data_IF_064485931307
#
_entry.id   IF_064485931307
#
_cell.length_a   1.000
_cell.length_b   1.000
_cell.length_c   1.000
_cell.angle_alpha   90.00
_cell.angle_beta   90.00
_cell.angle_gamma   90.00
#
_symmetry.space_group_name_H-M   'P 1'
#
loop_
_entity.id
_entity.type
_entity.pdbx_description
1 polymer ?
#
# COMPACT_ATOMS: atom_id res chain seq x y z
N UNK A 1 -72.27 19.01 -27.76
CA UNK A 1 -71.71 18.49 -28.95
C UNK A 1 -70.31 18.35 -28.88
N UNK A 2 -69.80 16.69 -28.65
CA UNK A 2 -68.84 16.39 -28.54
C UNK A 2 -67.03 17.32 -28.16
N UNK A 3 -66.06 16.89 -27.28
CA UNK A 3 -64.78 16.65 -27.46
C UNK A 3 -64.06 16.43 -25.90
N UNK A 4 -64.26 15.62 -25.35
CA UNK A 4 -62.70 14.52 -26.07
C UNK A 4 -61.24 14.79 -26.79
N UNK A 5 -59.91 14.55 -25.61
CA UNK A 5 -59.00 15.07 -26.07
C UNK A 5 -58.26 15.61 -25.13
N UNK A 6 -57.35 15.53 -24.53
CA UNK A 6 -56.15 14.04 -24.99
C UNK A 6 -55.07 14.18 -23.55
N UNK A 7 -55.30 12.88 -23.13
CA UNK A 7 -54.50 12.05 -21.92
C UNK A 7 -53.43 11.16 -22.68
N UNK A 8 -52.50 11.78 -22.63
CA UNK A 8 -51.29 11.82 -23.23
C UNK A 8 -49.55 11.63 -22.40
N UNK A 9 -49.27 10.45 -21.99
CA UNK A 9 -47.88 10.15 -21.77
C UNK A 9 -46.94 10.73 -21.61
N UNK A 10 -46.50 11.33 -20.41
CA UNK A 10 -45.04 11.45 -20.21
C UNK A 10 -44.40 10.81 -18.61
N UNK A 11 -44.53 9.21 -18.66
CA UNK A 11 -43.74 8.81 -17.60
C UNK A 11 -42.79 7.68 -17.83
N UNK A 12 -41.77 8.50 -18.04
CA UNK A 12 -40.46 7.62 -18.43
C UNK A 12 -39.80 8.47 -18.16
N UNK A 13 -38.67 8.99 -17.38
CA UNK A 13 -36.86 9.07 -17.07
C UNK A 13 -36.53 9.80 -14.98
N UNK A 14 -36.79 8.91 -14.81
CA UNK A 14 -36.53 8.37 -13.47
C UNK A 14 -35.71 7.46 -12.88
N UNK A 15 -34.69 6.64 -13.96
CA UNK A 15 -34.27 5.57 -13.37
C UNK A 15 -32.86 5.38 -14.25
N UNK A 16 -31.83 6.05 -13.80
CA UNK A 16 -30.68 6.25 -14.30
C UNK A 16 -29.87 7.21 -14.38
N UNK A 17 -29.39 6.86 -12.88
CA UNK A 17 -27.57 7.10 -12.59
C UNK A 17 -27.53 6.88 -10.65
N UNK A 18 -27.66 5.68 -10.47
CA UNK A 18 -27.44 5.33 -9.20
C UNK A 18 -26.43 3.94 -9.10
N UNK A 19 -25.79 4.02 -10.46
CA UNK A 19 -24.85 2.89 -9.79
C UNK A 19 -23.18 3.48 -10.80
N UNK A 20 -23.06 4.50 -10.28
CA UNK A 20 -21.65 4.71 -10.55
C UNK A 20 -21.02 5.71 -9.76
N UNK A 21 -20.96 5.76 -8.36
CA UNK A 21 -20.50 6.68 -7.60
C UNK A 21 -20.30 6.20 -6.20
N UNK A 22 -19.97 4.48 -6.17
CA UNK A 22 -19.32 3.81 -5.29
C UNK A 22 -17.90 3.85 -5.61
N UNK A 23 -17.21 4.21 -6.77
CA UNK A 23 -16.04 3.69 -7.59
C UNK A 23 -14.82 4.88 -6.72
N UNK A 24 -15.61 6.12 -6.33
CA UNK A 24 -14.78 7.34 -6.10
C UNK A 24 -14.48 7.70 -4.76
N UNK A 25 -14.96 6.86 -3.76
CA UNK A 25 -14.98 6.83 -2.25
C UNK A 25 -14.26 5.76 -1.34
N UNK A 26 -13.92 4.59 -1.99
CA UNK A 26 -13.50 3.33 -1.47
C UNK A 26 -11.70 3.62 -1.05
N UNK A 27 -11.70 3.97 0.31
CA UNK A 27 -9.71 2.68 0.76
C UNK A 27 -9.83 1.61 0.02
N UNK A 28 -10.95 1.06 -0.71
CA UNK A 28 -10.85 -0.35 -1.42
C UNK A 28 -9.76 -0.27 -2.75
N UNK A 29 -9.20 1.00 -3.03
CA UNK A 29 -8.28 0.92 -4.28
C UNK A 29 -7.01 1.38 -3.60
N UNK A 30 -6.81 1.17 -2.31
CA UNK A 30 -5.86 1.87 -1.36
C UNK A 30 -4.40 0.68 -1.80
N UNK A 31 -3.15 1.28 -1.96
CA UNK A 31 -2.10 0.23 -2.12
C UNK A 31 -2.11 -0.94 -0.81
N UNK A 32 -2.70 -0.75 0.65
CA UNK A 32 -2.72 -1.14 1.42
C UNK A 32 -3.83 -2.46 1.64
N UNK A 33 -4.83 -2.22 0.64
CA UNK A 33 -5.42 -3.17 0.60
C UNK A 33 -5.37 -4.08 -1.05
N UNK A 34 -3.95 -3.43 -1.51
CA UNK A 34 -2.89 -4.63 -2.53
C UNK A 34 -2.26 -4.93 -1.62
N UNK A 35 -1.67 -4.61 -0.75
CA UNK A 35 -0.35 -4.88 0.18
C UNK A 35 -1.31 -6.64 0.60
N UNK A 36 -2.53 -5.94 1.83
CA UNK A 36 -3.13 -7.63 2.44
C UNK A 36 -3.71 -8.28 1.01
N UNK A 37 -4.07 -8.04 0.14
CA UNK A 37 -4.12 -9.06 -1.16
C UNK A 37 -2.34 -9.71 -1.63
N UNK A 38 -2.01 -9.50 -1.08
CA UNK A 38 -0.17 -9.69 -1.78
C UNK A 38 0.29 -10.52 -0.44
N UNK A 39 -0.39 -9.78 0.61
CA UNK A 39 0.55 -11.22 1.82
C UNK A 39 -1.05 -11.84 2.13
N UNK A 40 -1.88 -12.26 1.46
CA UNK A 40 -3.04 -13.28 1.22
C UNK A 40 -3.75 -13.69 2.84
N UNK A 41 -3.90 -12.08 3.09
CA UNK A 41 -4.88 -12.24 4.27
C UNK A 41 -6.31 -11.97 4.27
N UNK A 42 -6.74 -11.93 2.75
CA UNK A 42 -8.40 -11.39 2.29
C UNK A 42 -8.93 -12.84 1.58
N UNK A 43 -9.62 -13.66 2.65
CA UNK A 43 -11.30 -13.99 2.71
C UNK A 43 -11.97 -12.95 3.20
N UNK A 44 -12.28 -12.04 3.10
CA UNK A 44 -13.70 -11.27 3.58
C UNK A 44 -14.70 -12.28 2.75
N UNK A 45 -15.61 -12.11 3.78
CA UNK A 45 -16.89 -12.88 3.65
C UNK A 45 -17.56 -11.67 3.09
N UNK A 46 -18.05 -11.96 1.75
CA UNK A 46 -19.37 -11.37 0.92
C UNK A 46 -20.28 -10.71 2.06
N UNK A 47 -20.33 -9.07 2.58
CA UNK A 47 -21.77 -8.62 3.22
C UNK A 47 -21.18 -7.30 3.88
N UNK A 48 -19.59 -7.07 4.33
CA UNK A 48 -19.28 -6.06 5.29
C UNK A 48 -19.00 -4.88 4.65
N UNK A 49 -19.62 -3.87 4.18
CA UNK A 49 -19.24 -2.31 4.11
C UNK A 49 -18.82 -1.07 5.01
N UNK A 50 -17.14 -1.50 5.10
CA UNK A 50 -16.80 -0.10 6.51
C UNK A 50 -15.55 -0.44 6.72
N UNK A 51 -14.61 0.46 6.52
CA UNK A 51 -13.52 1.07 7.25
C UNK A 51 -12.93 -0.02 8.37
N UNK A 52 -11.85 -1.09 8.05
CA UNK A 52 -10.68 -1.18 8.59
C UNK A 52 -9.96 -1.98 7.93
N UNK A 53 -8.82 -1.13 7.40
CA UNK A 53 -7.14 -1.68 7.14
C UNK A 53 -6.73 -2.39 8.26
N UNK A 54 -7.17 -2.83 9.16
CA UNK A 54 -6.77 -3.18 10.54
C UNK A 54 -7.36 -4.60 10.72
N UNK A 55 -6.50 -5.78 9.86
CA UNK A 55 -7.26 -7.20 10.12
C UNK A 55 -6.59 -7.69 11.46
N UNK A 56 -7.38 -7.22 12.74
CA UNK A 56 -7.07 -7.65 13.69
C UNK A 56 -7.79 -8.37 14.46
N UNK A 57 -8.06 -9.69 14.12
CA UNK A 57 -9.24 -10.41 14.61
C UNK A 57 -8.22 -11.14 16.21
N UNK A 58 -8.48 -11.12 17.50
CA UNK A 58 -8.40 -11.44 18.59
C UNK A 58 -8.25 -13.19 18.18
N UNK A 59 -7.46 -13.43 17.96
CA UNK A 59 -7.28 -15.01 18.22
C UNK A 59 -7.51 -14.94 19.56
N UNK A 60 -8.66 -16.10 19.38
CA UNK A 60 -9.66 -16.37 21.12
C UNK A 60 -8.68 -17.21 22.39
N UNK A 61 -9.04 -16.67 23.10
CA UNK A 61 -8.79 -17.27 24.46
C UNK A 61 -8.29 -18.30 24.37
N UNK A 62 -6.98 -19.01 24.45
CA UNK A 62 -6.59 -20.10 24.15
C UNK A 62 -6.37 -20.32 26.13
N UNK A 63 -7.39 -20.67 26.92
CA UNK A 63 -7.63 -20.97 28.34
C UNK A 63 -6.01 -22.20 28.59
N UNK A 64 -5.41 -21.96 29.40
CA UNK A 64 -5.27 -22.55 30.68
C UNK A 64 -4.27 -24.06 30.43
N UNK A 65 -3.12 -24.23 31.20
CA UNK A 65 -2.77 -25.03 31.80
C UNK A 65 -2.35 -26.19 31.54
N UNK A 66 -0.78 -26.83 31.13
CA UNK A 66 -0.45 -27.36 32.08
C UNK A 66 1.22 -27.92 32.63
N UNK A 67 1.63 -27.36 33.57
CA UNK A 67 3.28 -27.82 33.60
C UNK A 67 3.82 -28.86 33.67
N UNK A 68 4.66 -28.55 33.37
CA UNK A 68 6.06 -30.18 33.19
C UNK A 68 7.40 -29.29 33.53
N UNK A 69 7.72 -30.07 35.03
CA UNK A 69 9.17 -29.88 35.07
C UNK A 69 9.75 -31.15 34.95
N UNK A 70 10.82 -30.51 34.32
CA UNK A 70 11.84 -31.72 33.83
C UNK A 70 12.88 -31.64 33.44
N UNK A 71 13.87 -31.43 34.22
CA UNK A 71 15.35 -31.97 33.84
C UNK A 71 16.62 -30.99 33.32
N UNK A 72 17.04 -30.52 34.88
CA UNK A 72 18.43 -29.78 34.90
C UNK A 72 19.65 -31.16 33.98
N UNK A 73 20.17 -30.86 32.26
CA UNK A 73 21.37 -31.46 32.04
C UNK A 73 22.37 -30.68 32.37
N UNK A 74 23.41 -30.42 32.20
CA UNK A 74 24.42 -29.92 32.22
C UNK A 74 25.08 -29.46 30.77
N UNK A 75 25.14 -28.39 30.36
CA UNK A 75 25.73 -28.14 29.03
C UNK A 75 27.12 -28.22 28.97
N UNK A 76 27.32 -29.76 27.94
CA UNK A 76 27.96 -29.90 26.91
C UNK A 76 28.86 -28.62 26.04
N UNK A 77 30.01 -28.56 26.75
CA UNK A 77 31.00 -27.39 25.93
C UNK A 77 31.19 -27.99 24.67
N UNK A 78 30.82 -27.66 23.10
CA UNK A 78 30.99 -28.37 21.90
C UNK A 78 32.54 -27.80 21.88
N UNK A 79 33.45 -29.32 21.44
CA UNK A 79 35.05 -29.13 21.04
C UNK A 79 35.09 -27.85 19.80
N UNK A 80 36.05 -27.27 19.80
CA UNK A 80 36.52 -26.03 18.98
C UNK A 80 36.60 -26.92 17.10
N UNK A 81 35.39 -26.61 16.77
CA UNK A 81 35.48 -27.11 15.27
C UNK A 81 36.77 -25.91 14.58
N UNK A 82 37.73 -27.24 13.74
CA UNK A 82 38.96 -26.32 12.84
C UNK A 82 38.29 -25.15 11.32
N UNK A 83 39.05 -24.15 11.84
CA UNK A 83 38.76 -23.07 11.11
C UNK A 83 38.91 -23.08 9.61
N UNK A 84 38.05 -23.03 8.82
CA UNK A 84 38.07 -23.52 7.33
C UNK A 84 39.52 -22.38 6.86
N UNK A 85 40.13 -22.91 5.71
CA UNK A 85 41.28 -21.88 5.69
C UNK A 85 40.26 -20.77 4.40
N UNK A 86 40.54 -19.85 4.70
CA UNK A 86 39.99 -18.89 3.44
C UNK A 86 40.09 -19.60 2.02
N UNK A 87 38.83 -19.64 1.35
CA UNK A 87 39.00 -20.16 0.05
C UNK A 87 39.54 -18.95 -0.86
N UNK A 88 40.17 -18.81 -1.83
CA UNK A 88 40.78 -18.03 -3.02
C UNK A 88 39.33 -16.65 -3.30
N UNK A 89 39.70 -15.28 -2.74
CA UNK A 89 38.31 -14.46 -3.14
C UNK A 89 38.40 -14.80 -4.96
N UNK A 90 37.20 -15.29 -4.91
CA UNK A 90 36.41 -15.27 -6.46
C UNK A 90 36.99 -14.12 -7.40
N UNK A 91 37.37 -14.75 -8.69
CA UNK A 91 37.48 -13.59 -9.90
C UNK A 91 36.67 -12.58 -9.70
N UNK A 92 36.69 -11.42 -10.29
CA UNK A 92 35.72 -10.44 -10.25
C UNK A 92 34.74 -11.26 -11.65
N UNK A 93 33.61 -10.64 -11.64
CA UNK A 93 32.88 -11.26 -12.65
C UNK A 93 33.24 -9.97 -13.67
N UNK A 94 32.89 -10.23 -15.02
CA UNK A 94 32.61 -9.56 -15.97
C UNK A 94 31.77 -8.33 -15.86
N UNK A 95 32.45 -7.06 -16.13
CA UNK A 95 31.71 -6.23 -15.76
C UNK A 95 30.37 -5.94 -16.65
N UNK A 96 28.87 -6.64 -16.15
CA UNK A 96 27.98 -6.44 -17.59
C UNK A 96 27.64 -5.14 -18.33
N UNK A 97 28.21 -5.28 -19.79
CA UNK A 97 28.41 -4.55 -20.23
C UNK A 97 27.46 -3.25 -20.71
N UNK A 98 27.86 -2.18 -19.93
CA UNK A 98 26.87 -0.73 -20.68
C UNK A 98 26.54 -1.09 -22.28
N UNK A 99 25.82 -1.45 -22.57
CA UNK A 99 24.97 -2.04 -23.61
C UNK A 99 23.55 -1.22 -23.69
N UNK A 100 23.11 -0.93 -23.04
CA UNK A 100 21.70 0.01 -23.09
C UNK A 100 21.44 0.60 -24.31
N UNK A 101 20.87 -0.04 -25.28
CA UNK A 101 20.05 1.17 -25.98
C UNK A 101 19.41 2.52 -25.60
N UNK A 102 20.21 3.80 -26.29
CA UNK A 102 19.51 5.47 -25.79
C UNK A 102 18.75 5.36 -26.58
N UNK A 103 17.62 3.86 -26.89
CA UNK A 103 15.95 4.74 -27.23
C UNK A 103 15.23 5.32 -25.93
N UNK A 104 14.71 6.43 -26.07
CA UNK A 104 13.46 6.95 -25.03
C UNK A 104 13.13 6.14 -24.74
N UNK A 105 13.04 5.02 -23.75
CA UNK A 105 11.77 4.07 -22.73
C UNK A 105 10.49 4.31 -23.03
N UNK A 106 9.52 3.93 -23.80
CA UNK A 106 8.13 4.58 -23.83
C UNK A 106 7.46 4.29 -22.24
N UNK A 107 6.69 5.67 -22.10
CA UNK A 107 6.46 5.89 -20.35
C UNK A 107 5.06 4.93 -20.27
N UNK A 108 4.71 4.58 -21.74
CA UNK A 108 3.42 3.44 -21.79
C UNK A 108 3.64 1.93 -21.60
N UNK A 109 5.15 1.80 -21.47
CA UNK A 109 5.53 0.60 -21.45
C UNK A 109 5.75 0.22 -19.87
N UNK A 110 4.84 -0.51 -19.69
CA UNK A 110 4.65 -1.63 -18.34
C UNK A 110 5.69 -1.89 -17.65
N UNK A 111 6.85 -2.16 -18.49
CA UNK A 111 8.18 -2.36 -18.01
C UNK A 111 8.70 -1.60 -18.06
N UNK A 112 8.83 -0.24 -18.10
CA UNK A 112 9.47 1.05 -18.05
C UNK A 112 9.72 1.69 -16.52
N UNK A 113 10.57 2.09 -16.28
CA UNK A 113 10.05 2.75 -14.73
C UNK A 113 9.57 3.83 -14.51
N UNK A 114 9.17 4.68 -15.67
CA UNK A 114 8.70 5.96 -15.47
C UNK A 114 7.05 5.46 -15.47
N UNK A 115 6.65 4.27 -15.94
CA UNK A 115 5.76 3.55 -16.00
C UNK A 115 4.84 3.71 -14.89
N UNK A 116 3.16 4.46 -15.25
CA UNK A 116 2.17 5.01 -13.81
C UNK A 116 1.14 4.01 -14.26
N UNK A 117 0.65 3.28 -14.04
CA UNK A 117 -0.77 3.30 -14.70
C UNK A 117 -1.76 3.93 -14.36
N UNK A 118 -1.88 4.93 -13.31
CA UNK A 118 -2.94 5.76 -13.18
C UNK A 118 -2.63 6.97 -14.31
N UNK A 119 -1.58 7.28 -14.79
CA UNK A 119 -1.25 8.01 -15.91
C UNK A 119 -1.24 7.81 -17.42
N UNK A 120 -1.74 6.38 -17.70
CA UNK A 120 -1.43 6.05 -19.45
C UNK A 120 -3.43 5.96 -19.79
N UNK A 121 -3.78 6.60 -20.18
CA UNK A 121 -4.94 6.62 -20.99
C UNK A 121 -5.17 4.88 -21.83
N UNK A 122 -5.86 4.10 -21.57
CA UNK A 122 -6.24 3.02 -22.13
C UNK A 122 -5.78 1.80 -20.91
N UNK A 123 -5.00 2.03 -19.76
CA UNK A 123 -4.83 1.29 -18.43
C UNK A 123 -6.05 0.96 -17.42
N UNK A 124 -6.57 -0.39 -17.24
CA UNK A 124 -7.41 -0.20 -16.51
C UNK A 124 -7.24 0.36 -15.01
N UNK A 125 -6.19 0.49 -14.68
CA UNK A 125 -5.98 1.62 -13.79
C UNK A 125 -6.15 3.11 -13.67
N UNK A 126 -6.08 3.53 -14.78
CA UNK A 126 -6.12 5.16 -15.44
C UNK A 126 -7.04 5.74 -14.67
N UNK A 127 -6.59 6.89 -14.20
CA UNK A 127 -7.28 7.81 -13.23
C UNK A 127 -7.25 9.13 -14.06
N UNK A 128 -8.91 9.35 -14.44
CA UNK A 128 -8.60 10.46 -15.60
C UNK A 128 -9.29 11.93 -14.60
N UNK A 129 -9.19 12.98 -14.93
CA UNK A 129 -8.82 14.23 -14.58
C UNK A 129 -10.10 14.95 -14.01
N UNK A 130 -11.24 14.49 -13.99
CA UNK A 130 -12.19 14.82 -13.24
C UNK A 130 -12.35 13.81 -12.20
N UNK A 131 -11.81 12.59 -11.97
CA UNK A 131 -11.59 12.01 -10.55
C UNK A 131 -10.43 12.25 -10.09
N UNK A 132 -9.70 12.98 -10.14
CA UNK A 132 -8.53 13.62 -9.88
C UNK A 132 -8.86 14.43 -9.09
N UNK A 133 -9.77 15.70 -10.19
CA UNK A 133 -10.39 17.16 -9.74
C UNK A 133 -11.06 16.86 -8.73
N UNK A 134 -11.81 15.48 -8.63
CA UNK A 134 -12.89 15.32 -7.48
C UNK A 134 -12.10 15.18 -6.50
N UNK A 135 -11.39 14.54 -6.25
CA UNK A 135 -10.43 13.96 -5.20
C UNK A 135 -9.82 14.74 -4.48
N UNK A 136 -8.90 15.85 -5.31
CA UNK A 136 -8.26 17.36 -4.75
C UNK A 136 -9.37 18.62 -4.22
N UNK A 137 -10.55 18.30 -4.93
CA UNK A 137 -11.98 18.80 -4.14
C UNK A 137 -11.84 18.16 -2.89
N UNK A 138 -11.66 16.72 -2.37
CA UNK A 138 -12.35 16.33 -1.11
C UNK A 138 -10.93 16.59 -0.45
N UNK A 139 -9.62 16.31 -0.42
CA UNK A 139 -8.69 17.02 0.13
C UNK A 139 -8.17 18.41 0.75
N UNK A 140 -8.72 19.08 -0.35
CA UNK A 140 -8.99 20.30 0.09
C UNK A 140 -9.54 20.75 1.43
N UNK A 141 -10.98 19.92 1.52
CA UNK A 141 -11.38 19.86 2.72
C UNK A 141 -10.80 19.42 4.23
N UNK A 142 -9.92 17.88 3.74
CA UNK A 142 -8.99 17.34 4.80
C UNK A 142 -8.04 18.19 4.89
N UNK A 143 -7.29 18.99 4.72
CA UNK A 143 -6.48 19.69 4.71
C UNK A 143 -6.94 20.68 5.62
N UNK A 144 -7.93 21.51 5.35
CA UNK A 144 -8.43 22.65 6.26
C UNK A 144 -9.05 22.25 7.66
N UNK A 145 -9.57 20.44 7.50
CA UNK A 145 -9.80 20.41 8.89
C UNK A 145 -8.67 19.60 9.65
N UNK A 146 -7.49 19.02 9.17
CA UNK A 146 -6.47 19.29 9.63
C UNK A 146 -5.24 19.94 10.10
N UNK A 147 -5.58 21.24 9.37
CA UNK A 147 -5.06 22.61 9.69
C UNK A 147 -5.54 22.84 10.91
N UNK A 148 -7.00 23.32 10.90
CA UNK A 148 -7.87 23.48 12.10
C UNK A 148 -7.52 22.64 13.53
N UNK A 149 -7.25 21.50 13.09
CA UNK A 149 -7.07 20.20 14.51
C UNK A 149 -5.30 20.58 14.99
N UNK A 150 -4.93 21.29 14.12
CA UNK A 150 -3.19 21.80 14.45
C UNK A 150 -2.11 20.84 13.98
N UNK A 151 -2.56 19.92 12.64
CA UNK A 151 -1.77 19.63 12.08
C UNK A 151 -1.52 19.76 10.79
N UNK A 152 -0.07 19.37 10.18
CA UNK A 152 0.10 19.53 9.19
C UNK A 152 -0.13 18.58 8.11
N UNK A 153 -0.99 19.15 6.71
CA UNK A 153 -1.14 18.05 5.90
C UNK A 153 -0.79 18.71 4.85
N UNK A 154 0.58 17.47 3.68
CA UNK A 154 0.94 17.69 2.75
C UNK A 154 0.31 17.53 1.53
N UNK A 155 1.07 18.51 0.20
CA UNK A 155 0.27 18.57 -0.57
C UNK A 155 0.72 17.20 -1.30
N UNK A 156 -0.26 15.94 -1.60
CA UNK A 156 -0.04 14.83 -1.67
C UNK A 156 -0.99 14.36 -2.95
N UNK A 157 -0.63 13.43 -3.91
CA UNK A 157 -1.40 12.86 -4.76
C UNK A 157 -1.38 11.36 -4.94
N UNK A 158 -2.12 10.29 -4.23
CA UNK A 158 -2.08 8.78 -4.09
C UNK A 158 -1.33 8.57 -5.79
N UNK A 159 -2.01 8.68 -6.36
CA UNK A 159 -1.64 8.43 -7.72
C UNK A 159 -0.08 8.53 -8.37
N UNK A 160 0.55 9.63 -7.10
CA UNK A 160 1.79 9.91 -7.84
C UNK A 160 2.67 8.97 -7.10
N UNK A 161 2.81 8.58 -6.01
CA UNK A 161 3.32 7.56 -4.46
C UNK A 161 3.11 9.05 -3.41
N UNK A 162 3.88 8.43 -2.59
CA UNK A 162 4.07 9.39 -1.15
C UNK A 162 3.24 9.47 -0.20
N UNK A 163 3.29 10.36 0.99
CA UNK A 163 2.46 10.60 1.82
C UNK A 163 1.38 11.41 2.26
N UNK A 164 0.71 12.15 2.72
CA UNK A 164 0.51 13.57 3.32
C UNK A 164 0.74 13.45 4.31
N UNK A 165 1.30 12.87 5.40
CA UNK A 165 1.73 12.66 6.73
C UNK A 165 3.23 13.46 6.62
N UNK A 166 3.29 14.49 7.30
CA UNK A 166 4.75 15.04 7.61
C UNK A 166 6.03 14.13 7.69
N UNK A 167 7.33 14.16 7.38
CA UNK A 167 8.42 13.70 7.78
C UNK A 167 8.58 14.00 9.53
N UNK A 168 9.67 13.23 9.62
CA UNK A 168 10.26 13.45 11.27
C UNK A 168 8.98 13.34 12.62
N UNK A 169 8.01 12.90 12.52
CA UNK A 169 7.01 13.14 13.90
C UNK A 169 7.60 11.72 14.42
N UNK A 170 7.48 11.99 15.55
CA UNK A 170 7.60 10.63 16.37
C UNK A 170 6.43 9.55 16.50
N UNK A 171 6.50 8.09 16.70
CA UNK A 171 5.42 7.77 16.69
C UNK A 171 3.60 7.86 17.76
N UNK A 172 4.52 9.06 18.78
CA UNK A 172 3.21 8.94 19.57
C UNK A 172 2.56 10.69 18.21
N UNK A 173 3.60 11.17 17.86
CA UNK A 173 2.44 12.68 16.92
C UNK A 173 2.25 11.61 15.67
N UNK A 174 2.89 10.88 14.78
CA UNK A 174 2.53 10.46 14.12
C UNK A 174 1.26 9.92 14.50
N UNK A 175 0.50 8.80 15.38
CA UNK A 175 -0.38 8.15 16.04
C UNK A 175 -1.69 9.21 15.79
N UNK A 176 -1.08 10.71 16.89
CA UNK A 176 -1.94 11.66 16.91
C UNK A 176 -2.44 12.29 15.60
N UNK A 177 -1.96 12.44 14.50
CA UNK A 177 -1.74 12.80 13.30
C UNK A 177 -2.78 11.90 12.96
N UNK A 178 -2.60 10.77 12.65
CA UNK A 178 -2.99 9.53 11.62
C UNK A 178 -4.62 9.69 12.75
N UNK A 179 -5.08 9.47 13.79
CA UNK A 179 -6.38 9.94 14.47
C UNK A 179 -6.73 11.09 14.20
N UNK A 180 -6.37 12.29 13.73
CA UNK A 180 -7.20 13.11 13.49
C UNK A 180 -7.45 13.14 11.97
N UNK A 181 -6.64 12.62 11.15
CA UNK A 181 -6.91 12.09 9.80
C UNK A 181 -8.34 11.06 9.59
N UNK A 182 -8.10 10.17 10.50
CA UNK A 182 -9.24 9.12 9.98
C UNK A 182 -10.57 8.94 10.79
N UNK A 183 -10.11 9.35 12.55
CA UNK A 183 -10.84 9.37 13.37
C UNK A 183 -10.91 8.19 14.48
N UNK A 184 -11.68 7.78 15.35
CA UNK A 184 -11.36 6.95 16.29
C UNK A 184 -12.08 5.46 14.89
N UNK A 185 -11.81 4.34 15.35
CA UNK A 185 -12.48 2.92 15.01
C UNK A 185 -13.91 3.24 15.37
N UNK A 186 -15.03 3.17 14.10
CA UNK A 186 -16.49 3.30 14.14
C UNK A 186 -16.92 4.47 14.54
N UNK A 187 -16.21 5.68 14.81
CA UNK A 187 -16.78 7.03 15.21
C UNK A 187 -17.44 7.82 14.09
N UNK A 188 -16.91 7.41 12.74
CA UNK A 188 -17.64 8.08 11.50
C UNK A 188 -16.81 9.52 11.70
N UNK A 189 -16.24 9.91 12.52
CA UNK A 189 -15.10 11.06 12.92
C UNK A 189 -14.27 10.84 12.13
N UNK A 190 -13.37 12.20 12.20
CA UNK A 190 -12.17 12.36 11.69
C UNK A 190 -11.99 13.07 10.19
N UNK A 191 -11.07 13.59 9.45
CA UNK A 191 -11.20 14.58 8.27
C UNK A 191 -11.58 13.91 6.83
N UNK A 192 -11.52 12.66 7.11
CA UNK A 192 -11.63 11.90 5.70
C UNK A 192 -12.66 11.99 5.63
N UNK A 193 -13.78 11.88 7.36
CA UNK A 193 -15.20 11.34 7.26
C UNK A 193 -15.87 13.08 6.81
N UNK A 194 -15.25 13.60 7.12
CA UNK A 194 -15.86 15.17 7.44
C UNK A 194 -15.82 15.54 5.31
N UNK A 195 -14.62 15.38 5.13
CA UNK A 195 -14.47 15.78 3.60
C UNK A 195 -15.60 14.66 2.79
N UNK A 196 -15.72 13.57 3.46
CA UNK A 196 -16.32 12.56 2.63
C UNK A 196 -18.18 13.09 2.84
N UNK A 197 -18.59 13.55 3.73
CA UNK A 197 -19.84 13.96 4.07
C UNK A 197 -19.96 15.59 2.99
N UNK A 198 -19.05 16.27 3.21
CA UNK A 198 -18.84 17.30 2.20
C UNK A 198 -18.84 17.25 1.27
N UNK A 199 -18.66 16.10 0.33
CA UNK A 199 -18.12 15.94 -0.84
C UNK A 199 -19.87 15.74 -1.41
N UNK A 200 -20.80 14.78 -0.51
CA UNK A 200 -21.65 14.39 -0.69
C UNK A 200 -22.94 15.15 -0.79
N UNK A 201 -22.77 16.30 0.32
CA UNK A 201 -23.66 17.61 0.20
C UNK A 201 -23.19 18.42 -0.96
N UNK A 202 -22.02 18.58 -1.05
CA UNK A 202 -21.68 18.89 -2.68
C UNK A 202 -22.41 18.52 -3.47
N UNK A 203 -22.29 17.66 -4.26
CA UNK A 203 -22.76 16.65 -4.99
C UNK A 203 -24.42 16.73 -4.89
N UNK A 204 -25.11 16.81 -4.04
CA UNK A 204 -26.95 16.99 -3.37
C UNK A 204 -27.08 18.01 -3.89
N UNK A 205 -26.23 19.25 -3.66
CA UNK A 205 -26.58 21.06 -3.85
C UNK A 205 -26.05 20.59 -5.57
N UNK A 206 -25.99 19.95 -6.40
CA UNK A 206 -25.78 20.28 -7.68
C UNK A 206 -24.28 20.65 -8.19
N UNK A 207 -23.32 20.95 -7.23
CA UNK A 207 -22.04 21.54 -7.36
C UNK A 207 -21.16 20.92 -6.79
N UNK A 208 -20.64 19.39 -7.07
CA UNK A 208 -19.96 18.46 -6.78
C UNK A 208 -17.89 19.27 -6.68
N UNK A 209 -17.49 18.93 -5.28
CA UNK A 209 -16.45 19.21 -4.90
C UNK A 209 -15.22 19.10 -5.94
N UNK A 210 -14.83 20.22 -6.29
CA UNK A 210 -13.54 20.09 -7.49
C UNK A 210 -12.26 20.84 -7.07
N UNK A 211 -11.59 20.69 -7.00
CA UNK A 211 -10.07 21.18 -7.51
C UNK A 211 -8.88 21.20 -8.71
N UNK A 212 -8.07 22.21 -9.31
CA UNK A 212 -7.25 22.28 -10.00
C UNK A 212 -6.37 21.19 -9.85
N UNK A 213 -6.04 20.29 -11.30
CA UNK A 213 -5.25 18.99 -11.30
C UNK A 213 -3.91 20.02 -11.43
N UNK A 214 -2.94 19.56 -10.46
CA UNK A 214 -1.41 20.02 -11.10
C UNK A 214 -1.04 19.43 -12.06
N UNK A 215 0.14 20.11 -12.95
CA UNK A 215 0.97 19.29 -14.08
C UNK A 215 1.65 18.19 -12.97
N UNK A 216 1.61 16.91 -14.20
CA UNK A 216 2.71 15.94 -13.42
C UNK A 216 3.88 16.55 -13.15
N UNK A 217 4.66 16.22 -12.28
CA UNK A 217 5.93 16.17 -11.74
C UNK A 217 6.69 15.89 -13.15
N UNK A 218 8.06 16.70 -13.09
CA UNK A 218 8.92 16.70 -13.97
C UNK A 218 9.74 15.28 -14.30
N UNK A 219 10.68 15.27 -14.73
CA UNK A 219 11.38 13.80 -14.21
C UNK A 219 12.37 13.87 -13.51
N UNK A 220 12.81 14.81 -13.34
CA UNK A 220 13.47 15.30 -11.85
C UNK A 220 12.43 14.71 -10.49
N UNK A 221 11.25 14.10 -10.64
CA UNK A 221 10.88 13.74 -9.90
C UNK A 221 10.74 12.36 -9.99
N UNK A 222 11.53 11.54 -9.16
CA UNK A 222 11.11 10.06 -8.95
C UNK A 222 9.66 9.49 -9.36
N UNK A 223 9.19 8.46 -10.11
CA UNK A 223 8.26 7.68 -10.32
C UNK A 223 7.91 7.09 -9.27
N UNK A 224 6.93 6.83 -8.80
CA UNK A 224 6.23 5.92 -7.97
C UNK A 224 7.14 4.64 -8.04
N UNK A 225 6.95 3.92 -9.64
CA UNK A 225 8.07 2.67 -9.77
C UNK A 225 9.68 2.89 -9.55
N UNK A 226 10.51 3.90 -9.93
CA UNK A 226 11.57 4.43 -9.08
C UNK A 226 11.92 4.17 -7.98
N UNK A 227 11.09 4.76 -6.64
CA UNK A 227 10.67 4.56 -5.60
C UNK A 227 10.90 3.67 -5.01
N UNK A 228 9.93 2.46 -6.01
CA UNK A 228 9.68 1.19 -5.24
C UNK A 228 11.20 -0.05 -5.72
N UNK A 229 11.81 0.52 -7.04
CA UNK A 229 12.80 0.04 -7.21
C UNK A 229 13.76 -0.03 -6.70
N UNK A 230 13.66 1.33 -5.63
CA UNK A 230 14.92 2.10 -4.83
C UNK A 230 14.41 0.96 -3.44
N UNK A 231 13.61 1.15 -2.93
CA UNK A 231 13.03 0.49 -1.53
C UNK A 231 12.94 -1.13 -1.42
N UNK A 232 12.95 -1.73 -2.60
CA UNK A 232 13.11 -3.20 -3.07
C UNK A 232 14.95 -3.43 -3.37
N UNK A 233 16.05 -2.54 -3.80
CA UNK A 233 16.95 -2.53 -3.60
C UNK A 233 17.38 -2.54 -1.99
N UNK A 234 17.05 -1.69 -1.55
CA UNK A 234 17.43 -1.59 -0.06
C UNK A 234 17.24 -3.14 0.40
N UNK A 235 15.73 -3.24 0.44
CA UNK A 235 15.77 -4.71 1.09
C UNK A 235 15.99 -6.18 0.88
N UNK A 236 16.30 -6.20 -0.57
CA UNK A 236 17.42 -7.10 -1.17
C UNK A 236 18.96 -7.04 -0.73
N UNK A 237 19.52 -6.38 -0.49
CA UNK A 237 20.89 -6.02 0.52
C UNK A 237 20.61 -6.79 1.25
N UNK A 238 19.54 -6.00 2.91
CA UNK A 238 19.22 -6.59 4.11
C UNK A 238 19.19 -7.88 4.06
N UNK A 239 18.89 -8.34 2.96
CA UNK A 239 18.17 -9.98 2.93
C UNK A 239 19.28 -10.74 2.73
N UNK A 240 19.97 -10.12 1.37
CA UNK A 240 21.41 -10.82 1.04
C UNK A 240 22.45 -10.62 2.52
N UNK A 241 22.57 -9.41 3.20
CA UNK A 241 23.24 -9.17 4.16
C UNK A 241 23.64 -10.48 5.31
N UNK A 242 21.67 -10.86 5.84
CA UNK A 242 21.26 -12.22 5.86
C UNK A 242 21.37 -13.20 5.77
N UNK A 243 21.94 -13.45 4.85
CA UNK A 243 22.14 -14.83 4.13
C UNK A 243 20.51 -15.38 3.51
N UNK A 244 19.86 -14.68 3.61
CA UNK A 244 18.48 -15.21 2.43
C UNK A 244 18.23 -14.40 0.75
N UNK A 245 17.68 -15.30 0.33
CA UNK A 245 17.11 -15.03 -0.82
C UNK A 245 15.77 -13.58 -1.27
N UNK A 246 16.20 -12.91 -1.74
CA UNK A 246 14.92 -12.00 -1.50
C UNK A 246 14.54 -11.69 -3.02
N UNK A 247 13.20 -12.57 -3.94
CA UNK A 247 13.35 -12.64 -5.53
C UNK A 247 12.52 -10.80 -5.77
N UNK A 248 12.80 -10.80 -6.61
CA UNK A 248 12.62 -9.34 -7.11
C UNK A 248 10.94 -9.61 -7.45
N UNK A 249 10.03 -8.60 -7.32
CA UNK A 249 8.52 -8.72 -7.46
C UNK A 249 7.96 -7.30 -7.48
N UNK A 250 6.83 -6.92 -8.28
CA UNK A 250 6.04 -5.50 -8.43
C UNK A 250 4.80 -5.76 -7.53
N UNK A 251 4.42 -5.28 -6.82
CA UNK A 251 2.42 -5.29 -6.51
C UNK A 251 1.83 -5.17 -7.34
N UNK A 252 1.81 -4.59 -8.28
CA UNK A 252 0.80 -3.85 -9.79
C UNK A 252 1.48 -5.03 -10.61
N UNK A 253 2.01 -5.78 -10.62
CA UNK A 253 2.71 -7.01 -11.78
C UNK A 253 1.82 -8.01 -11.21
N UNK A 254 0.92 -8.58 -12.23
CA UNK A 254 0.13 -9.52 -11.53
C UNK A 254 0.85 -11.03 -11.86
N UNK A 255 2.07 -10.69 -13.11
CA UNK A 255 2.76 -11.93 -12.94
C UNK A 255 3.75 -12.41 -11.75
N UNK A 256 3.38 -11.43 -11.20
CA UNK A 256 4.09 -12.08 -9.70
C UNK A 256 3.06 -12.26 -8.52
N UNK A 257 1.91 -12.55 -8.86
CA UNK A 257 0.86 -13.12 -8.04
C UNK A 257 1.34 -14.49 -7.03
N UNK A 258 1.44 -14.73 -5.99
CA UNK A 258 2.00 -15.77 -5.34
C UNK A 258 1.18 -16.68 -4.26
N UNK A 259 0.42 -18.13 -4.79
CA UNK A 259 -0.52 -18.65 -3.92
C UNK A 259 0.01 -19.32 -2.71
N UNK A 260 1.79 -18.95 -2.37
CA UNK A 260 2.37 -19.85 -1.67
C UNK A 260 3.17 -18.60 -0.79
N UNK A 261 2.40 -17.94 -0.77
CA UNK A 261 2.98 -16.15 0.15
C UNK A 261 3.40 -15.59 -0.98
N UNK A 262 4.45 -14.42 0.56
CA UNK A 262 4.95 -13.37 -0.59
C UNK A 262 5.55 -13.54 -1.61
N UNK A 263 5.54 -13.04 -3.02
CA UNK A 263 6.14 -12.98 -3.98
C UNK A 263 7.61 -13.08 -3.61
N UNK A 264 8.15 -12.66 -3.12
CA UNK A 264 9.85 -12.18 -2.61
C UNK A 264 10.22 -13.58 -1.95
N UNK A 265 9.42 -14.18 -1.75
CA UNK A 265 10.15 -15.51 -0.88
C UNK A 265 10.53 -16.74 -1.86
N UNK A 266 11.59 -17.75 -1.60
CA UNK A 266 11.78 -18.35 -2.49
C UNK A 266 10.65 -19.48 -2.59
N UNK A 267 10.78 -20.57 -3.58
CA UNK A 267 9.64 -21.39 -3.71
C UNK A 267 10.43 -22.74 -3.00
N UNK A 268 10.12 -23.77 -2.48
CA UNK A 268 9.71 -25.12 -2.11
C UNK A 268 10.71 -25.07 -0.44
N UNK A 269 10.89 -23.90 -0.08
CA UNK A 269 10.95 -23.46 1.71
C UNK A 269 10.47 -24.07 2.62
N UNK A 270 10.70 -25.25 3.34
CA UNK A 270 9.89 -25.34 4.71
C UNK A 270 9.87 -24.58 5.99
N UNK A 271 8.58 -24.95 6.24
CA UNK A 271 7.60 -24.18 7.65
C UNK A 271 9.05 -23.43 8.52
N UNK A 272 10.35 -23.75 8.66
CA UNK A 272 11.39 -23.10 9.18
C UNK A 272 12.12 -22.23 8.93
N UNK A 273 12.32 -22.56 7.61
CA UNK A 273 13.06 -21.46 6.40
C UNK A 273 12.04 -20.69 6.40
N UNK A 274 10.97 -20.68 6.16
CA UNK A 274 9.73 -19.97 5.90
C UNK A 274 9.49 -18.45 7.09
N UNK A 275 9.72 -19.75 8.30
CA UNK A 275 9.92 -18.62 9.53
C UNK A 275 10.92 -17.56 9.98
N UNK A 276 12.18 -18.36 9.55
CA UNK A 276 13.28 -17.25 9.34
C UNK A 276 13.52 -16.12 8.83
N UNK A 277 12.55 -16.81 7.19
CA UNK A 277 12.64 -15.99 6.28
C UNK A 277 11.91 -14.51 6.38
N UNK A 278 10.47 -14.82 7.17
CA UNK A 278 9.74 -13.85 7.59
C UNK A 278 10.04 -12.97 8.24
N UNK A 279 11.04 -13.60 9.81
CA UNK A 279 11.23 -12.82 10.57
C UNK A 279 12.36 -11.67 10.06
N UNK A 280 13.58 -12.49 9.34
CA UNK A 280 14.54 -11.28 8.62
C UNK A 280 13.35 -10.05 7.69
N UNK A 281 12.33 -10.65 7.28
CA UNK A 281 12.08 -9.79 5.83
C UNK A 281 11.27 -8.52 6.81
N UNK A 282 10.25 -9.14 8.01
CA UNK A 282 9.32 -8.27 8.84
C UNK A 282 9.50 -7.90 9.81
N UNK A 283 10.41 -8.30 10.44
CA UNK A 283 10.43 -8.23 11.82
C UNK A 283 10.23 -9.61 12.92
N UNK A 284 9.02 -10.18 12.13
CA UNK A 284 7.85 -10.82 13.14
C UNK A 284 7.79 -12.34 12.31
N UNK A 285 7.93 -13.90 12.56
CA UNK A 285 7.71 -14.78 12.00
C UNK A 285 6.07 -14.96 11.55
N UNK A 286 5.14 -14.43 12.10
CA UNK A 286 3.88 -14.49 12.19
C UNK A 286 2.72 -13.59 11.48
N UNK A 287 3.33 -12.38 12.08
CA UNK A 287 2.75 -10.72 11.42
C UNK A 287 3.95 -10.30 10.58
N UNK A 288 3.57 -10.59 9.09
CA UNK A 288 4.16 -9.70 7.65
C UNK A 288 3.85 -8.70 8.15
N UNK A 289 3.03 -7.91 8.69
CA UNK A 289 2.45 -6.51 8.58
C UNK A 289 3.32 -5.42 9.72
N UNK A 290 3.68 -6.46 11.05
CA UNK A 290 4.69 -5.76 11.97
C UNK A 290 5.39 -4.65 11.50
N UNK A 291 5.61 -4.47 10.90
CA UNK A 291 6.90 -3.30 10.21
C UNK A 291 7.93 -3.33 10.71
N UNK A 292 8.82 -4.18 10.48
CA UNK A 292 10.18 -4.79 10.85
C UNK A 292 10.99 -5.23 9.90
N UNK A 293 12.22 -5.68 10.45
CA UNK A 293 12.66 -6.30 9.82
C UNK A 293 13.46 -5.45 8.78
N UNK A 294 13.37 -6.02 7.35
CA UNK A 294 14.94 -5.50 6.11
C UNK A 294 13.96 -4.36 5.62
N UNK A 295 12.60 -4.96 5.51
CA UNK A 295 11.22 -4.00 5.07
C UNK A 295 11.30 -2.58 6.00
N UNK A 296 11.30 -2.81 7.45
CA UNK A 296 11.59 -1.59 7.57
C UNK A 296 13.21 -0.40 7.37
N UNK A 297 13.97 -1.34 7.42
CA UNK A 297 15.12 -0.78 6.29
C UNK A 297 15.27 -0.30 5.22
N UNK A 298 14.39 -0.94 4.47
CA UNK A 298 14.04 -0.61 3.27
C UNK A 298 13.62 0.79 3.17
N UNK A 299 11.98 0.96 3.79
CA UNK A 299 11.29 2.07 3.89
C UNK A 299 12.39 3.28 4.81
N UNK A 300 13.09 3.27 5.92
CA UNK A 300 14.19 4.10 6.22
C UNK A 300 14.91 4.57 5.24
N UNK A 301 15.52 4.13 4.33
CA UNK A 301 17.00 3.92 3.80
C UNK A 301 16.51 4.55 2.53
N UNK A 302 15.33 4.10 1.63
CA UNK A 302 14.73 4.54 0.69
C UNK A 302 14.01 5.76 0.58
N UNK A 303 13.70 6.69 1.85
CA UNK A 303 12.77 7.13 1.77
C UNK A 303 10.93 6.93 1.28
N UNK A 304 11.09 5.32 0.93
CA UNK A 304 9.83 4.78 0.38
C UNK A 304 9.12 4.78 1.03
N UNK A 305 7.63 6.09 1.67
CA UNK A 305 6.37 5.65 2.22
C UNK A 305 5.75 4.85 1.59
N UNK A 306 5.04 3.82 2.51
CA UNK A 306 4.19 3.10 1.89
C UNK A 306 2.87 4.19 2.20
N UNK A 307 1.37 4.07 1.43
CA UNK A 307 0.16 4.64 1.26
C UNK A 307 -0.49 4.67 2.67
N UNK A 308 0.42 3.99 3.84
CA UNK A 308 -0.42 3.51 4.93
C UNK A 308 1.07 3.54 6.19
N UNK A 309 0.97 4.92 7.04
CA UNK A 309 1.10 4.69 8.33
C UNK A 309 0.05 5.41 8.98
#
# INVERSE_FOLDING_TARGET
>A
MLALGAAGVLALCALGATAGVHAAGGDDASPAVLLAKVLGTDRASDGDVGTDASGVRPIGDAGGAQGGRGDDSPPQTPAPTPRPTPDAAPAPAPDPGDGAPDEPLDPSDPMSPEYNPYLVPGDPAFVGDDEKSAWLGREAVVRSCMADAGYQYLDWQWWLGGSPQPDGLSADEAAAWSTALRGAPDSGDGCRAQAQRAAEDAAAAGTPLSAPVPPVPGPEVPTPREDWLAFQSEVRACMSDAGLEYRYWENWNPDYDSTEGSPAMPTGMDAAAIAAWNTAAFGDASDTNAGGGCWATGLETSGYRTFDA
#
